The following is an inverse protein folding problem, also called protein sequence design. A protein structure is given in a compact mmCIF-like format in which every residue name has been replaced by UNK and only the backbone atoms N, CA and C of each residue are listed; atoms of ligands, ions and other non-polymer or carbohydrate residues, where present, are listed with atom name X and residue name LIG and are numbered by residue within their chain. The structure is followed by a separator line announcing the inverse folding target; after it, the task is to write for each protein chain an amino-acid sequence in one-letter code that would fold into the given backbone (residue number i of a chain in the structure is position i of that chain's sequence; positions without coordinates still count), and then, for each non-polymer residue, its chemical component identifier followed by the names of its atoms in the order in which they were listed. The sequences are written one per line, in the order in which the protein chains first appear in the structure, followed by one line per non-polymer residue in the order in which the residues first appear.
data_IF_592624748880
#
_entry.id   IF_592624748880
#
_cell.length_a   1.000
_cell.length_b   1.000
_cell.length_c   1.000
_cell.angle_alpha   90.00
_cell.angle_beta   90.00
_cell.angle_gamma   90.00
#
_symmetry.space_group_name_H-M   'P 1'
#
loop_
_entity.id
_entity.type
_entity.pdbx_description
1 polymer ?
#
# COMPACT_ATOMS: atom_id res chain seq x y z
N UNK A 1 21.66 21.50 11.25
CA UNK A 1 20.22 22.07 11.71
C UNK A 1 18.98 22.39 10.57
N UNK A 2 18.11 20.88 10.72
CA UNK A 2 17.37 21.27 9.71
C UNK A 2 16.34 22.17 9.96
N UNK A 3 15.10 23.07 9.83
CA UNK A 3 14.24 23.51 10.12
C UNK A 3 12.78 22.57 9.65
N UNK A 4 12.60 21.56 10.02
CA UNK A 4 11.11 21.25 9.74
C UNK A 4 9.69 22.05 10.04
N UNK A 5 9.85 22.49 8.46
CA UNK A 5 8.03 23.38 8.75
C UNK A 5 7.10 22.58 8.73
N UNK A 6 6.92 22.16 9.65
CA UNK A 6 5.15 21.96 10.02
C UNK A 6 4.31 22.91 9.45
N UNK A 7 3.91 22.62 7.71
CA UNK A 7 2.91 23.20 7.44
C UNK A 7 1.72 22.40 7.36
N UNK A 8 0.90 22.10 8.45
CA UNK A 8 -0.37 22.02 8.01
C UNK A 8 -1.17 23.21 7.94
N UNK A 9 -1.59 23.83 7.03
CA UNK A 9 -2.27 24.69 6.37
C UNK A 9 -4.08 24.30 6.78
N UNK A 10 -4.70 24.94 7.16
CA UNK A 10 -6.45 24.06 6.80
C UNK A 10 -6.82 24.09 5.60
N UNK A 11 -7.58 23.21 5.44
CA UNK A 11 -7.82 22.96 4.18
C UNK A 11 -9.72 23.96 4.27
N UNK A 12 -9.15 25.00 4.05
CA UNK A 12 -10.88 26.51 4.40
C UNK A 12 -11.84 26.18 3.08
N UNK A 13 -11.42 25.93 1.77
CA UNK A 13 -12.04 25.76 0.78
C UNK A 13 -12.05 24.62 -0.45
N UNK A 14 -12.75 24.30 -1.01
CA UNK A 14 -13.01 23.13 -1.81
C UNK A 14 -13.88 23.96 -2.98
N UNK A 15 -13.08 23.59 -4.28
CA UNK A 15 -13.81 23.77 -5.76
C UNK A 15 -14.13 22.62 -6.09
N UNK A 16 -15.74 22.40 -6.11
CA UNK A 16 -16.53 21.39 -6.63
C UNK A 16 -17.03 22.07 -8.13
N UNK A 17 -16.71 21.93 -9.66
CA UNK A 17 -17.02 22.16 -10.49
C UNK A 17 -17.08 23.58 -10.44
N UNK A 18 -18.14 24.30 -10.60
CA UNK A 18 -18.36 25.74 -10.32
C UNK A 18 -18.19 26.36 -9.30
N UNK A 19 -18.70 25.89 -7.81
CA UNK A 19 -19.31 25.95 -6.69
C UNK A 19 -17.76 25.63 -5.73
N UNK A 20 -17.60 26.61 -4.58
CA UNK A 20 -16.92 26.68 -4.03
C UNK A 20 -17.24 26.57 -2.55
N UNK A 21 -16.79 25.46 -1.78
CA UNK A 21 -17.39 25.10 -0.86
C UNK A 21 -16.56 25.50 0.96
N UNK A 22 -16.85 26.02 1.62
CA UNK A 22 -16.13 26.60 2.59
C UNK A 22 -16.62 25.50 4.05
N UNK A 23 -17.37 25.11 3.90
CA UNK A 23 -18.07 24.37 5.19
C UNK A 23 -16.77 23.03 5.14
N UNK A 24 -17.07 23.02 6.42
CA UNK A 24 -15.47 21.80 6.63
C UNK A 24 -16.11 20.10 6.95
N UNK A 25 -17.75 20.34 6.80
CA UNK A 25 -18.46 18.87 6.94
C UNK A 25 -18.75 18.73 5.51
N UNK A 26 -19.27 19.83 4.39
CA UNK A 26 -19.65 20.11 3.20
C UNK A 26 -18.15 19.37 2.46
N UNK A 27 -16.96 20.00 3.02
CA UNK A 27 -15.51 19.61 2.56
C UNK A 27 -15.25 18.16 2.20
N UNK A 28 -15.66 17.58 3.74
CA UNK A 28 -15.14 16.05 4.49
C UNK A 28 -16.41 15.85 3.28
N UNK A 29 -17.52 15.77 3.67
CA UNK A 29 -18.11 15.05 3.15
C UNK A 29 -18.00 14.33 1.45
N UNK A 30 -17.80 15.61 0.73
CA UNK A 30 -16.79 15.51 -0.75
C UNK A 30 -15.73 14.67 -1.13
N UNK A 31 -14.91 15.04 -0.51
CA UNK A 31 -13.87 14.38 -0.29
C UNK A 31 -13.88 13.29 -0.16
N UNK A 32 -14.53 12.68 1.40
CA UNK A 32 -15.02 11.11 1.21
C UNK A 32 -15.70 10.39 0.04
N UNK A 33 -16.44 11.28 -0.79
CA UNK A 33 -17.34 10.59 -1.62
C UNK A 33 -17.02 10.84 -3.08
N UNK A 34 -15.65 11.66 -3.62
CA UNK A 34 -14.86 11.61 -4.79
C UNK A 34 -13.83 10.88 -4.48
N UNK A 35 -13.54 10.11 -3.46
CA UNK A 35 -12.58 9.05 -3.92
C UNK A 35 -13.02 7.80 -3.15
N UNK A 36 -14.40 7.49 -2.59
CA UNK A 36 -15.07 6.40 -2.73
C UNK A 36 -15.47 6.19 -4.35
N UNK A 37 -16.24 7.04 -4.95
CA UNK A 37 -16.54 6.96 -6.43
C UNK A 37 -15.24 6.62 -7.00
N UNK A 38 -13.87 7.45 -7.36
CA UNK A 38 -12.70 6.91 -7.59
C UNK A 38 -12.10 5.31 -7.18
N UNK A 39 -12.44 5.00 -6.25
CA UNK A 39 -11.59 3.60 -6.02
C UNK A 39 -12.98 2.46 -5.28
N UNK A 40 -14.28 3.01 -5.75
CA UNK A 40 -15.47 1.96 -6.36
C UNK A 40 -15.34 1.01 -7.42
N UNK A 41 -15.92 0.17 -8.18
CA UNK A 41 -15.70 -0.49 -9.35
C UNK A 41 -16.83 0.09 -9.74
N UNK A 42 -16.70 1.08 -11.20
CA UNK A 42 -17.45 1.25 -11.90
C UNK A 42 -18.47 0.12 -12.69
N UNK A 43 -19.81 0.15 -11.81
CA UNK A 43 -20.34 -1.28 -12.63
C UNK A 43 -21.13 -1.51 -14.00
N UNK A 44 -20.78 -0.07 -15.29
CA UNK A 44 -21.22 0.13 -15.95
C UNK A 44 -20.01 -0.93 -17.08
N UNK A 45 -18.94 -0.55 -16.78
CA UNK A 45 -18.13 -1.47 -17.23
C UNK A 45 -17.93 -3.30 -17.23
N UNK A 46 -18.38 -3.86 -18.28
CA UNK A 46 -18.67 -4.95 -18.14
C UNK A 46 -17.31 -5.42 -18.67
N UNK A 47 -16.80 -6.93 -17.65
CA UNK A 47 -15.52 -7.44 -18.51
C UNK A 47 -15.36 -8.04 -20.04
N UNK A 48 -15.05 -7.32 -21.08
CA UNK A 48 -15.18 -8.20 -22.26
C UNK A 48 -14.13 -8.86 -22.33
N UNK A 49 -13.39 -9.45 -21.79
CA UNK A 49 -12.76 -10.12 -21.79
C UNK A 49 -11.36 -9.64 -22.26
N UNK A 50 -10.91 -8.73 -22.93
CA UNK A 50 -10.03 -8.35 -23.78
C UNK A 50 -8.56 -8.16 -23.15
N UNK A 51 -8.93 -8.14 -21.86
CA UNK A 51 -7.19 -8.64 -20.91
C UNK A 51 -6.62 -9.65 -21.44
N UNK A 52 -7.86 -10.78 -21.15
CA UNK A 52 -7.16 -12.05 -21.18
C UNK A 52 -6.97 -12.32 -22.80
N UNK A 53 -7.51 -11.74 -23.82
CA UNK A 53 -7.54 -11.72 -25.07
C UNK A 53 -5.72 -11.32 -25.45
N UNK A 54 -5.44 -9.95 -24.84
CA UNK A 54 -4.61 -9.07 -25.41
C UNK A 54 -3.18 -9.43 -24.67
N UNK A 55 -3.46 -9.74 -23.17
CA UNK A 55 -2.36 -9.67 -22.02
C UNK A 55 -1.87 -11.24 -22.20
N UNK A 56 -0.57 -11.44 -22.90
CA UNK A 56 -0.05 -13.12 -22.67
C UNK A 56 0.11 -13.71 -21.57
N UNK A 57 -0.37 -14.54 -20.91
CA UNK A 57 -0.20 -15.31 -20.07
C UNK A 57 1.24 -15.69 -19.78
N UNK A 58 2.14 -15.09 -19.05
CA UNK A 58 3.68 -15.18 -18.94
C UNK A 58 3.79 -16.24 -17.88
N UNK A 59 3.15 -16.42 -16.78
CA UNK A 59 3.00 -17.45 -15.06
C UNK A 59 2.17 -18.37 -15.72
N UNK A 60 2.95 -19.16 -15.71
CA UNK A 60 1.73 -20.93 -15.23
C UNK A 60 0.62 -20.92 -14.02
N UNK A 61 -0.36 -21.44 -14.44
CA UNK A 61 -1.07 -21.60 -12.53
C UNK A 61 0.48 -22.10 -11.45
N UNK A 62 0.92 -22.79 -11.28
CA UNK A 62 1.85 -23.33 -10.54
C UNK A 62 2.63 -21.95 -9.79
N UNK A 63 3.25 -21.67 -11.00
CA UNK A 63 4.01 -19.98 -10.67
C UNK A 63 3.58 -19.21 -9.98
N UNK A 64 2.44 -19.56 -10.25
CA UNK A 64 1.20 -18.39 -9.84
C UNK A 64 0.78 -18.53 -8.24
N UNK A 65 0.40 -19.99 -7.91
CA UNK A 65 0.20 -20.52 -6.58
C UNK A 65 1.54 -20.69 -5.60
N UNK A 66 2.73 -20.51 -6.50
CA UNK A 66 4.27 -20.21 -5.77
C UNK A 66 4.44 -18.84 -5.14
N UNK A 67 4.11 -18.04 -6.25
CA UNK A 67 4.49 -16.58 -6.09
C UNK A 67 3.14 -15.80 -4.94
N UNK A 68 2.16 -16.52 -4.74
CA UNK A 68 0.61 -16.52 -3.96
C UNK A 68 1.12 -16.85 -3.00
N UNK A 69 2.16 -17.80 -2.60
CA UNK A 69 1.95 -18.81 -1.25
C UNK A 69 2.37 -18.00 -0.32
N UNK A 70 1.69 -18.26 1.02
CA UNK A 70 2.36 -17.94 2.40
C UNK A 70 3.55 -18.04 2.57
N UNK A 71 4.48 -17.00 2.46
CA UNK A 71 6.21 -16.81 3.01
C UNK A 71 6.17 -17.53 4.03
N UNK A 72 6.92 -18.35 4.16
CA UNK A 72 7.24 -19.10 5.27
C UNK A 72 8.68 -18.04 6.50
N UNK A 73 8.63 -18.27 7.55
CA UNK A 73 9.55 -17.63 9.40
C UNK A 73 10.93 -17.26 8.54
N UNK A 74 11.45 -18.77 7.81
CA UNK A 74 13.16 -18.65 7.40
C UNK A 74 13.33 -17.73 6.32
N UNK A 75 12.24 -17.91 5.33
CA UNK A 75 11.90 -16.73 4.02
C UNK A 75 12.37 -15.78 4.39
N UNK A 76 11.23 -15.11 5.00
CA UNK A 76 10.93 -13.79 5.76
C UNK A 76 12.26 -13.05 6.57
N UNK A 77 12.79 -13.86 7.36
CA UNK A 77 14.04 -13.92 8.25
C UNK A 77 15.56 -13.41 7.11
N UNK A 78 15.95 -14.32 6.42
CA UNK A 78 16.44 -14.38 4.88
C UNK A 78 16.20 -13.13 3.96
N UNK A 79 14.98 -12.99 4.28
CA UNK A 79 14.94 -11.63 3.11
C UNK A 79 15.67 -10.30 3.91
N UNK A 80 14.91 -10.31 5.40
CA UNK A 80 15.40 -9.12 6.12
C UNK A 80 16.82 -9.20 6.35
N UNK A 81 17.52 -10.31 6.41
CA UNK A 81 19.00 -10.84 6.37
C UNK A 81 20.10 -10.09 5.05
N UNK A 82 19.20 -10.14 4.08
CA UNK A 82 19.76 -10.05 2.56
C UNK A 82 19.60 -8.51 2.09
N UNK A 83 18.80 -7.89 3.17
CA UNK A 83 18.36 -6.09 2.78
C UNK A 83 19.74 -5.62 2.95
N UNK A 84 20.11 -4.35 2.08
CA UNK A 84 21.42 -3.57 2.58
C UNK A 84 21.28 -2.78 3.77
N UNK A 85 21.90 -2.39 4.96
CA UNK A 85 21.75 -2.14 6.41
C UNK A 85 21.88 -0.90 5.84
N UNK A 86 22.63 -0.28 4.69
CA UNK A 86 22.87 1.27 4.68
C UNK A 86 22.30 1.93 2.82
N UNK A 87 21.74 1.11 2.94
CA UNK A 87 20.47 1.84 1.43
C UNK A 87 20.25 3.05 2.01
N UNK A 88 19.58 3.50 1.06
CA UNK A 88 19.31 5.04 1.87
C UNK A 88 17.51 4.77 2.02
N UNK A 89 17.13 5.27 3.08
CA UNK A 89 16.29 4.95 3.84
C UNK A 89 14.79 5.74 3.36
N UNK A 90 13.52 5.16 3.32
CA UNK A 90 12.79 5.29 2.97
C UNK A 90 11.69 6.81 3.41
N UNK A 91 10.38 7.54 3.16
CA UNK A 91 9.82 8.32 3.62
C UNK A 91 10.10 8.19 5.24
N UNK A 92 10.23 7.19 5.66
CA UNK A 92 9.89 6.88 6.96
C UNK A 92 11.44 7.33 7.92
N UNK A 93 12.60 7.71 7.45
CA UNK A 93 13.88 7.49 7.78
C UNK A 93 14.46 6.12 8.27
N UNK A 94 13.49 5.08 8.16
CA UNK A 94 13.77 3.58 8.65
C UNK A 94 14.69 3.15 7.54
N UNK A 95 16.14 2.60 8.08
CA UNK A 95 16.81 2.19 6.91
C UNK A 95 17.09 0.03 6.98
N UNK A 96 17.36 -0.27 6.20
CA UNK A 96 17.97 -1.55 6.33
C UNK A 96 18.43 -1.91 8.00
N UNK A 97 19.22 -1.27 8.24
CA UNK A 97 20.50 -1.22 9.23
C UNK A 97 19.30 -1.94 11.24
N UNK A 98 17.69 -0.81 10.84
CA UNK A 98 17.38 -1.03 11.87
C UNK A 98 16.39 -2.51 12.10
N UNK A 99 16.02 -2.87 10.73
CA UNK A 99 15.36 -4.50 10.75
C UNK A 99 16.55 -5.52 11.16
N UNK A 100 17.82 -4.93 10.67
CA UNK A 100 18.88 -6.08 11.57
C UNK A 100 19.43 -5.98 12.65
N UNK A 101 19.64 -4.49 13.42
CA UNK A 101 19.79 -4.27 14.60
C UNK A 101 18.64 -4.85 15.75
N UNK A 102 17.76 -4.85 15.05
CA UNK A 102 16.90 -4.62 16.19
C UNK A 102 15.64 -6.32 16.00
N UNK A 103 16.28 -6.64 15.13
CA UNK A 103 15.76 -8.41 15.07
C UNK A 103 14.77 -9.10 15.67
N UNK A 104 15.92 -9.41 16.76
CA UNK A 104 15.09 -9.95 18.26
C UNK A 104 14.48 -9.47 18.80
N UNK A 105 13.95 -8.21 19.09
CA UNK A 105 12.88 -7.43 19.34
C UNK A 105 11.48 -7.59 18.44
N UNK A 106 11.66 -6.88 17.21
CA UNK A 106 10.85 -7.10 16.30
C UNK A 106 10.68 -8.10 15.10
N UNK A 107 11.04 -9.20 15.24
CA UNK A 107 11.08 -10.25 14.18
C UNK A 107 9.45 -11.07 14.58
N UNK A 108 8.96 -11.23 15.57
CA UNK A 108 7.41 -11.87 15.39
C UNK A 108 6.39 -10.44 14.81
N UNK A 109 6.53 -9.28 15.49
CA UNK A 109 6.04 -8.40 14.79
C UNK A 109 6.08 -8.47 13.26
N UNK A 110 7.25 -8.26 12.46
CA UNK A 110 6.94 -8.20 11.30
C UNK A 110 6.71 -9.42 10.39
N UNK A 111 6.93 -10.66 10.79
CA UNK A 111 6.72 -11.93 10.68
C UNK A 111 5.57 -12.38 10.71
N UNK A 112 4.71 -11.87 11.81
CA UNK A 112 3.55 -11.47 11.67
C UNK A 112 2.48 -10.86 10.30
N UNK A 113 3.34 -9.54 10.40
CA UNK A 113 2.56 -8.58 9.72
C UNK A 113 2.72 -8.65 8.13
N UNK A 114 4.06 -9.60 7.80
CA UNK A 114 3.95 -9.79 6.40
C UNK A 114 3.17 -11.05 5.74
N UNK A 115 2.91 -12.31 6.87
CA UNK A 115 2.19 -13.57 6.60
C UNK A 115 0.66 -13.03 6.98
N UNK A 116 0.34 -11.55 7.29
CA UNK A 116 -1.12 -11.31 7.45
C UNK A 116 -1.20 -11.06 6.37
N UNK A 117 -0.52 -10.40 5.43
CA UNK A 117 -0.45 -9.48 4.06
C UNK A 117 -0.86 -10.42 3.30
N UNK A 118 -0.36 -11.45 3.23
CA UNK A 118 -0.46 -12.48 2.09
C UNK A 118 -2.28 -13.28 2.44
N UNK A 119 -2.62 -13.54 3.25
CA UNK A 119 -3.86 -13.80 3.76
C UNK A 119 -4.93 -13.37 3.14
N UNK A 120 -6.23 -14.01 2.40
CA UNK A 120 -7.18 -13.47 1.33
C UNK A 120 -7.81 -12.26 2.06
N UNK A 121 -7.96 -12.09 3.90
CA UNK A 121 -8.64 -11.22 4.16
C UNK A 121 -8.25 -9.39 4.03
N UNK A 122 -6.68 -9.85 3.88
CA UNK A 122 -6.06 -8.13 3.63
C UNK A 122 -5.56 -8.43 1.94
N UNK A 123 -5.55 -8.94 1.43
CA UNK A 123 -5.27 -8.80 0.10
C UNK A 123 -6.70 -7.55 -0.69
N UNK A 124 -6.14 -7.05 -0.96
CA UNK A 124 -6.82 -5.55 -1.33
C UNK A 124 -7.14 -6.37 -3.05
N UNK A 125 -8.62 -6.31 -2.92
CA UNK A 125 -9.10 -6.67 -4.40
C UNK A 125 -9.67 -5.68 -4.83
#
# INVERSE_FOLDING_TARGET
MVKLRKLHKPLVSLRVSSTILHDNDLISAQVVHHFMIAFTRDTTISNTGLVEKIIPQLVTNDENLMLSALPSVEEITATVKSMDAYSAPGPDGIGGIFFHHFWEVISSDVINAVQSFFLPAYRLV
#
